data_IF_847810310579
#
_entry.id   IF_847810310579
#
_cell.length_a   1.000
_cell.length_b   1.000
_cell.length_c   1.000
_cell.angle_alpha   90.00
_cell.angle_beta   90.00
_cell.angle_gamma   90.00
#
_symmetry.space_group_name_H-M   'P 1'
#
loop_
_entity.id
_entity.type
_entity.pdbx_description
1 polymer ?
#
# COMPACT_ATOMS: atom_id res chain seq x y z
N UNK A 1 -30.24 -11.82 29.04
CA UNK A 1 -30.18 -12.48 27.86
C UNK A 1 -30.27 -11.63 26.41
N UNK A 2 -30.56 -10.83 26.12
CA UNK A 2 -30.93 -9.98 24.99
C UNK A 2 -29.69 -9.02 24.72
N UNK A 3 -28.96 -8.69 25.90
CA UNK A 3 -27.98 -7.81 25.22
C UNK A 3 -26.77 -7.88 24.53
N UNK A 4 -26.05 -9.48 25.52
CA UNK A 4 -25.50 -10.03 24.82
C UNK A 4 -25.60 -10.26 23.29
N UNK A 5 -26.58 -10.77 22.84
CA UNK A 5 -26.91 -11.36 21.62
C UNK A 5 -26.96 -9.88 20.70
N UNK A 6 -27.15 -8.87 21.35
CA UNK A 6 -27.61 -7.39 20.39
C UNK A 6 -26.20 -6.77 20.32
N UNK A 7 -25.13 -7.18 21.37
CA UNK A 7 -23.94 -6.96 21.41
C UNK A 7 -23.07 -7.22 20.41
N UNK A 8 -23.28 -8.89 20.19
CA UNK A 8 -22.93 -9.89 19.09
C UNK A 8 -23.44 -9.46 17.73
N UNK A 9 -24.68 -9.33 17.69
CA UNK A 9 -25.37 -9.05 16.60
C UNK A 9 -24.83 -7.23 15.77
N UNK A 10 -24.15 -6.04 17.03
CA UNK A 10 -23.90 -5.60 16.29
C UNK A 10 -22.14 -4.69 16.04
N UNK A 11 -21.58 -5.97 16.69
CA UNK A 11 -20.57 -6.35 16.25
C UNK A 11 -20.32 -7.01 14.66
N UNK A 12 -21.26 -7.23 14.27
CA UNK A 12 -21.12 -8.00 13.26
C UNK A 12 -21.82 -7.67 11.96
N UNK A 13 -23.10 -6.76 12.55
CA UNK A 13 -24.06 -6.04 11.64
C UNK A 13 -23.33 -4.29 11.30
N UNK A 14 -22.19 -4.36 12.16
CA UNK A 14 -21.83 -2.65 11.35
C UNK A 14 -20.81 -2.47 10.40
N UNK A 15 -21.31 -3.08 9.38
CA UNK A 15 -20.61 -3.41 8.01
C UNK A 15 -21.33 -2.40 6.76
N UNK A 16 -20.53 -1.34 7.09
CA UNK A 16 -19.88 -0.70 5.52
C UNK A 16 -20.19 -1.76 4.43
N UNK A 17 -20.92 -1.65 3.36
CA UNK A 17 -21.43 -2.91 2.43
C UNK A 17 -20.00 -3.20 1.63
N UNK A 18 -19.66 -5.18 2.46
CA UNK A 18 -18.25 -5.32 1.97
C UNK A 18 -17.46 -4.39 0.97
N UNK A 19 -17.92 -4.19 -0.11
CA UNK A 19 -17.89 -4.11 -1.28
C UNK A 19 -17.30 -2.53 -1.68
N UNK A 20 -17.74 -1.08 -0.36
CA UNK A 20 -17.19 -0.37 -0.61
C UNK A 20 -15.82 -0.38 0.47
N UNK A 21 -16.25 -1.13 1.98
CA UNK A 21 -14.97 -0.89 2.32
C UNK A 21 -13.35 -1.92 1.56
N UNK A 22 -13.88 -2.80 1.18
CA UNK A 22 -12.72 -3.21 0.11
C UNK A 22 -12.41 -2.51 -1.09
N UNK A 23 -12.94 -0.98 -1.67
CA UNK A 23 -12.89 -0.07 -2.23
C UNK A 23 -11.40 0.07 -1.43
N UNK A 24 -12.15 1.08 -0.34
CA UNK A 24 -11.30 1.81 0.58
C UNK A 24 -9.70 0.73 1.17
N UNK A 25 -10.04 -0.27 1.31
CA UNK A 25 -8.60 -1.14 1.56
C UNK A 25 -7.77 -0.78 0.69
N UNK A 26 -8.30 -1.14 -0.84
CA UNK A 26 -7.48 -0.95 -2.21
C UNK A 26 -6.56 0.53 -2.17
N UNK A 27 -7.60 1.67 -1.71
CA UNK A 27 -7.13 2.70 -2.24
C UNK A 27 -6.27 2.89 -0.99
N UNK A 28 -5.77 2.84 0.62
CA UNK A 28 -6.01 3.18 1.29
C UNK A 28 -4.41 3.15 1.53
N UNK A 29 -3.51 3.63 2.71
CA UNK A 29 -2.32 4.37 2.63
C UNK A 29 -1.31 2.62 2.81
N UNK A 30 -2.26 1.90 3.09
CA UNK A 30 -0.89 0.77 3.60
C UNK A 30 -1.15 0.16 2.19
N UNK A 31 -1.71 -0.37 1.31
CA UNK A 31 -1.90 -0.80 0.04
C UNK A 31 -1.00 0.28 -1.11
N UNK A 32 -1.23 1.01 -0.83
CA UNK A 32 -0.57 2.45 -1.79
C UNK A 32 0.78 2.34 -1.34
N UNK A 33 1.29 2.64 -0.03
CA UNK A 33 2.23 2.76 0.41
C UNK A 33 3.18 1.35 0.36
N UNK A 34 2.69 0.89 0.87
CA UNK A 34 4.11 -0.46 0.72
C UNK A 34 3.93 -0.64 -0.84
N UNK A 35 2.82 -0.36 -1.91
CA UNK A 35 3.35 -0.33 -3.21
C UNK A 35 4.64 0.74 -3.68
N UNK A 36 4.67 2.23 -3.42
CA UNK A 36 5.47 3.24 -3.51
C UNK A 36 6.60 2.98 -3.10
N UNK A 37 6.78 1.93 -1.55
CA UNK A 37 7.95 1.33 -1.21
C UNK A 37 8.59 0.31 -1.97
N UNK A 38 7.79 -0.70 -2.51
CA UNK A 38 8.43 -2.06 -3.16
C UNK A 38 8.91 -1.59 -4.35
N UNK A 39 8.11 -0.64 -5.11
CA UNK A 39 8.68 -0.05 -6.22
C UNK A 39 9.22 1.16 -6.56
N UNK A 40 9.81 1.92 -5.52
CA UNK A 40 10.41 3.18 -5.22
C UNK A 40 9.80 4.09 -6.06
N UNK A 41 8.25 3.87 -5.84
CA UNK A 41 7.68 5.15 -7.03
C UNK A 41 7.57 6.77 -6.47
N UNK A 42 8.65 7.01 -5.51
CA UNK A 42 8.61 8.17 -4.71
C UNK A 42 9.53 8.60 -5.40
N UNK A 43 10.53 8.52 -6.66
CA UNK A 43 11.41 8.91 -7.38
C UNK A 43 10.52 9.04 -9.18
N UNK A 44 11.39 9.60 -9.70
CA UNK A 44 10.71 9.87 -11.14
C UNK A 44 11.81 10.65 -12.06
N UNK A 45 12.00 9.51 -13.09
CA UNK A 45 12.84 10.35 -14.24
C UNK A 45 12.22 10.15 -15.49
N UNK A 46 12.68 11.22 -16.03
CA UNK A 46 12.06 12.15 -17.37
C UNK A 46 13.24 12.55 -18.28
N UNK A 47 13.35 12.07 -19.43
CA UNK A 47 13.86 12.23 -20.37
C UNK A 47 13.64 13.92 -20.87
N UNK A 48 14.56 15.06 -21.01
CA UNK A 48 13.93 15.95 -21.41
C UNK A 48 14.26 16.04 -22.92
N UNK A 49 13.50 16.24 -23.68
CA UNK A 49 13.53 16.31 -25.33
C UNK A 49 13.55 18.43 -25.53
N UNK A 50 14.40 18.79 -26.60
CA UNK A 50 14.04 20.04 -26.72
C UNK A 50 12.82 20.08 -27.78
N UNK A 51 11.99 21.16 -26.99
CA UNK A 51 10.74 21.26 -27.85
C UNK A 51 11.17 21.63 -29.48
N UNK A 52 10.25 21.20 -30.63
CA UNK A 52 10.36 21.12 -31.55
C UNK A 52 11.22 20.25 -32.80
N UNK A 53 12.08 19.91 -31.89
CA UNK A 53 13.25 19.01 -33.35
C UNK A 53 13.69 17.70 -32.84
N UNK A 54 13.85 17.65 -31.34
CA UNK A 54 14.61 16.91 -30.58
C UNK A 54 13.83 15.14 -30.57
N UNK A 55 12.22 15.57 -30.67
CA UNK A 55 11.19 14.01 -30.91
C UNK A 55 11.14 14.02 -31.64
N UNK A 56 11.23 14.64 -33.13
CA UNK A 56 11.29 14.10 -34.35
C UNK A 56 12.18 13.87 -34.50
N UNK A 57 13.49 14.05 -34.49
CA UNK A 57 14.61 13.44 -34.91
C UNK A 57 14.91 12.28 -34.24
N UNK A 58 14.70 12.25 -33.18
CA UNK A 58 15.16 10.51 -32.14
C UNK A 58 14.20 9.67 -32.96
N UNK A 59 12.74 9.69 -33.40
CA UNK A 59 11.96 8.96 -33.85
C UNK A 59 12.87 8.56 -35.51
N UNK A 60 13.19 9.76 -36.02
CA UNK A 60 13.58 9.29 -37.32
C UNK A 60 15.41 8.59 -37.33
N UNK A 61 16.06 8.84 -36.23
CA UNK A 61 17.37 8.56 -36.45
C UNK A 61 17.68 7.24 -36.05
N UNK A 62 16.57 6.04 -35.38
CA UNK A 62 16.53 4.98 -34.69
C UNK A 62 17.44 4.73 -33.66
N UNK A 63 17.79 6.22 -32.74
CA UNK A 63 18.29 5.97 -31.44
C UNK A 63 17.69 5.14 -30.57
N UNK A 64 18.38 4.12 -29.59
CA UNK A 64 17.89 3.55 -28.64
C UNK A 64 17.23 4.85 -27.73
N UNK A 65 16.08 4.72 -27.24
CA UNK A 65 15.58 5.72 -26.15
C UNK A 65 16.15 5.93 -24.54
N UNK A 66 17.09 7.41 -24.66
CA UNK A 66 17.71 7.55 -23.67
C UNK A 66 17.46 6.91 -22.01
N UNK A 67 17.89 6.20 -21.36
CA UNK A 67 17.58 5.99 -20.27
C UNK A 67 18.37 5.80 -19.07
N UNK A 68 17.97 6.56 -18.17
CA UNK A 68 18.30 6.64 -16.55
C UNK A 68 18.02 5.95 -15.82
N UNK A 69 19.14 4.78 -14.60
CA UNK A 69 18.96 4.23 -13.90
C UNK A 69 19.15 4.53 -12.31
N UNK A 70 18.38 5.18 -11.89
CA UNK A 70 18.68 5.70 -10.61
C UNK A 70 18.74 4.41 -9.61
N UNK A 71 20.31 4.23 -8.88
CA UNK A 71 20.08 3.05 -7.74
C UNK A 71 19.99 3.67 -6.44
N UNK A 72 20.16 4.83 -6.09
CA UNK A 72 19.39 6.03 -4.99
C UNK A 72 19.42 6.91 -4.66
N UNK A 73 18.28 7.47 -4.05
CA UNK A 73 18.24 9.08 -4.51
C UNK A 73 17.69 9.55 -3.03
N UNK A 74 18.00 10.32 -2.23
CA UNK A 74 17.48 10.86 -1.10
C UNK A 74 17.68 12.70 -1.09
N UNK A 75 16.86 12.95 0.11
CA UNK A 75 16.59 14.54 -0.28
C UNK A 75 16.41 15.43 1.12
N UNK A 76 17.31 16.21 1.01
CA UNK A 76 16.30 17.06 1.70
C UNK A 76 14.92 17.44 2.18
N UNK A 77 14.10 17.99 3.19
CA UNK A 77 12.90 17.90 2.70
C UNK A 77 12.21 19.27 2.59
N UNK A 78 13.10 20.03 1.97
CA UNK A 78 12.54 21.38 0.69
C UNK A 78 12.90 20.98 -0.34
N UNK A 79 13.23 19.88 -0.55
CA UNK A 79 14.04 19.39 -1.97
C UNK A 79 12.77 18.06 -2.56
N UNK A 80 11.96 17.71 -1.58
CA UNK A 80 10.77 17.08 -1.95
C UNK A 80 9.73 17.92 -3.12
N UNK A 81 9.89 16.82 -3.78
CA UNK A 81 8.60 17.70 -5.21
C UNK A 81 9.19 18.34 -5.91
N UNK A 82 10.23 19.11 -5.79
CA UNK A 82 11.25 19.90 -6.77
C UNK A 82 12.22 18.52 -8.04
N UNK A 83 12.38 19.32 -9.14
CA UNK A 83 12.80 18.83 -10.15
C UNK A 83 14.28 19.35 -9.84
N UNK A 84 15.35 18.00 -10.07
CA UNK A 84 16.66 18.34 -10.27
C UNK A 84 17.43 17.95 -11.90
N UNK A 85 17.96 18.88 -12.16
CA UNK A 85 18.56 18.32 -13.69
C UNK A 85 19.78 17.82 -13.79
N UNK A 86 19.47 16.61 -14.65
CA UNK A 86 20.77 15.76 -14.69
C UNK A 86 21.44 15.80 -16.00
N UNK A 87 22.63 16.40 -16.34
CA UNK A 87 22.76 16.39 -17.64
C UNK A 87 24.13 15.19 -18.06
N UNK A 88 24.24 14.08 -19.07
CA UNK A 88 25.03 13.45 -19.29
C UNK A 88 25.72 13.62 -19.87
N UNK A 89 27.26 13.91 -19.43
CA UNK A 89 28.56 14.09 -19.88
C UNK A 89 29.36 12.64 -20.42
N UNK A 90 29.05 12.21 -20.34
CA UNK A 90 29.08 10.74 -20.95
C UNK A 90 28.31 9.46 -20.21
N UNK A 91 28.50 8.29 -20.81
CA UNK A 91 27.91 6.81 -19.59
C UNK A 91 28.58 6.92 -18.47
N UNK A 92 29.88 7.87 -18.14
CA UNK A 92 30.35 7.37 -16.68
C UNK A 92 30.45 8.46 -16.10
N UNK A 93 30.01 10.05 -16.41
CA UNK A 93 29.88 10.97 -15.61
C UNK A 93 28.93 11.70 -16.45
N UNK A 94 28.47 12.61 -15.16
CA UNK A 94 26.86 13.37 -15.38
C UNK A 94 27.24 15.04 -14.71
N UNK A 95 26.61 15.98 -14.86
CA UNK A 95 26.29 16.98 -14.01
C UNK A 95 24.88 17.32 -13.64
N UNK A 96 24.66 17.45 -12.16
CA UNK A 96 23.20 17.51 -11.68
C UNK A 96 23.59 19.25 -11.11
N UNK A 97 21.69 19.70 -11.73
CA UNK A 97 21.44 21.34 -11.20
C UNK A 97 21.02 20.95 -10.27
N UNK A 98 20.84 21.27 -8.96
CA UNK A 98 20.12 21.00 -7.96
C UNK A 98 18.83 22.33 -8.10
N UNK A 99 17.50 22.06 -7.26
CA UNK A 99 16.74 22.89 -7.44
C UNK A 99 17.05 24.45 -6.98
N UNK A 100 18.20 24.75 -5.68
CA UNK A 100 19.03 25.88 -5.98
C UNK A 100 19.68 26.55 -6.85
N UNK A 101 19.71 26.04 -8.07
CA UNK A 101 20.92 26.40 -9.21
C UNK A 101 22.32 25.80 -9.09
N UNK A 102 22.29 25.21 -7.53
CA UNK A 102 23.72 24.98 -7.97
C UNK A 102 24.09 23.92 -8.41
N UNK A 103 25.69 23.68 -9.35
CA UNK A 103 25.75 22.48 -10.37
C UNK A 103 27.21 21.43 -9.31
N UNK A 104 26.77 20.29 -9.36
CA UNK A 104 27.45 19.44 -9.10
C UNK A 104 28.06 18.53 -9.91
N UNK A 105 29.36 17.69 -9.91
CA UNK A 105 29.61 17.10 -10.79
C UNK A 105 29.62 15.40 -10.26
N UNK A 106 28.89 14.56 -10.92
CA UNK A 106 29.42 13.38 -10.78
C UNK A 106 29.42 11.76 -11.46
N UNK A 107 29.83 10.68 -10.69
CA UNK A 107 30.35 9.97 -11.54
C UNK A 107 29.23 8.55 -11.08
N UNK A 108 28.99 8.08 -12.12
CA UNK A 108 27.75 6.96 -12.69
C UNK A 108 28.72 5.62 -11.69
N UNK A 109 27.58 4.75 -10.84
CA UNK A 109 28.36 4.07 -9.91
C UNK A 109 28.65 4.50 -8.48
N UNK A 110 28.78 5.74 -8.43
CA UNK A 110 29.63 6.56 -7.45
C UNK A 110 28.28 7.10 -6.73
N UNK A 111 27.91 7.07 -5.33
CA UNK A 111 27.09 7.80 -4.50
C UNK A 111 28.01 9.26 -4.54
N UNK A 112 26.82 10.38 -4.86
CA UNK A 112 27.21 11.52 -4.87
C UNK A 112 26.75 12.12 -3.41
N UNK A 113 26.99 12.43 -2.75
CA UNK A 113 27.06 13.20 -1.49
C UNK A 113 26.72 14.95 -1.36
N UNK A 114 25.37 15.06 -1.85
CA UNK A 114 25.21 16.78 -1.79
C UNK A 114 25.51 17.30 -0.50
N UNK A 115 24.84 16.74 0.33
CA UNK A 115 24.80 17.37 1.98
C UNK A 115 24.31 16.22 2.90
N UNK A 116 24.30 16.26 4.02
CA UNK A 116 24.18 14.94 5.11
C UNK A 116 22.98 14.31 4.91
N UNK A 117 21.76 15.15 4.30
CA UNK A 117 20.78 14.80 4.16
C UNK A 117 20.42 14.10 2.65
N UNK A 118 21.21 15.02 1.45
CA UNK A 118 20.84 14.28 -0.10
C UNK A 118 21.95 13.62 -0.46
N UNK A 119 21.21 12.70 -1.10
CA UNK A 119 22.80 11.63 -1.90
C UNK A 119 22.06 11.24 -2.81
N UNK A 120 22.46 11.09 -4.32
CA UNK A 120 22.30 10.24 -5.34
C UNK A 120 23.32 9.54 -6.16
N UNK A 121 22.91 8.40 -6.45
CA UNK A 121 23.72 7.18 -7.18
C UNK A 121 22.86 6.87 -8.55
N UNK A 122 23.77 7.56 -9.45
CA UNK A 122 23.23 6.62 -10.31
C UNK A 122 24.09 5.80 -10.63
N UNK A 123 23.51 4.78 -11.30
CA UNK A 123 23.92 3.21 -11.78
C UNK A 123 24.67 3.00 -13.36
N UNK A 124 23.40 3.72 -13.99
CA UNK A 124 23.87 3.43 -15.41
C UNK A 124 23.02 4.72 -16.05
N UNK A 125 23.40 4.81 -16.91
CA UNK A 125 23.25 6.33 -18.08
C UNK A 125 23.92 5.62 -19.79
N UNK A 126 22.68 5.39 -20.35
CA UNK A 126 21.98 5.21 -21.47
C UNK A 126 21.78 6.56 -22.21
N UNK A 127 22.85 7.44 -22.73
CA UNK A 127 22.33 8.52 -23.35
C UNK A 127 23.58 8.85 -23.91
N UNK A 128 23.14 9.91 -25.01
CA UNK A 128 24.26 11.10 -25.90
C UNK A 128 24.58 12.04 -24.95
N UNK A 129 26.04 12.50 -25.01
CA UNK A 129 26.30 13.61 -23.85
C UNK A 129 25.48 14.66 -24.31
N UNK A 130 24.92 15.32 -23.44
CA UNK A 130 24.20 16.80 -23.27
C UNK A 130 22.98 15.90 -23.51
N UNK A 131 22.37 15.31 -23.12
CA UNK A 131 21.43 14.55 -22.84
C UNK A 131 20.96 14.97 -21.56
N UNK A 132 19.69 15.48 -21.28
CA UNK A 132 19.09 16.09 -19.86
C UNK A 132 18.03 14.91 -19.67
N UNK A 133 17.76 14.93 -18.24
CA UNK A 133 17.05 14.15 -17.54
C UNK A 133 16.60 15.06 -16.48
N UNK A 134 15.03 15.12 -16.18
CA UNK A 134 14.48 15.57 -15.08
C UNK A 134 14.51 14.77 -14.24
N UNK A 135 14.80 14.58 -13.07
CA UNK A 135 14.69 13.66 -11.47
C UNK A 135 13.86 14.64 -10.40
N UNK A 136 13.22 13.81 -10.12
CA UNK A 136 12.13 14.12 -9.02
C UNK A 136 11.86 13.30 -8.05
N UNK A 137 12.82 13.22 -6.61
CA UNK A 137 12.05 12.84 -5.51
C UNK A 137 10.61 13.34 -5.09
N UNK A 138 9.72 12.75 -4.95
CA UNK A 138 8.53 13.11 -3.61
C UNK A 138 8.57 12.75 -2.76
N UNK A 139 8.16 13.02 -2.01
CA UNK A 139 7.55 12.73 -0.39
C UNK A 139 6.37 11.96 -0.59
N UNK A 140 6.57 10.52 0.48
CA UNK A 140 5.44 9.46 0.25
C UNK A 140 4.22 9.41 0.39
N UNK A 141 3.73 11.18 1.21
CA UNK A 141 2.37 11.21 0.61
C UNK A 141 1.94 11.62 -0.74
N UNK A 142 2.97 12.41 -1.32
CA UNK A 142 2.84 12.83 -2.81
C UNK A 142 2.82 11.85 -3.74
N UNK A 143 4.10 10.37 -3.42
CA UNK A 143 3.65 9.73 -4.04
C UNK A 143 2.95 8.73 -3.87
N UNK A 144 1.94 8.70 -3.03
CA UNK A 144 0.67 7.58 -2.66
C UNK A 144 -0.54 8.31 -3.83
N UNK A 145 -0.23 9.76 -3.31
CA UNK A 145 -1.48 10.99 -3.90
C UNK A 145 -1.50 10.58 -5.46
N UNK A 146 -0.41 10.54 -6.27
CA UNK A 146 -0.11 10.57 -7.49
C UNK A 146 -0.24 9.00 -7.96
N UNK A 147 -0.56 8.11 -7.46
CA UNK A 147 -0.94 6.47 -7.57
C UNK A 147 -2.59 7.20 -8.09
N UNK A 148 -2.91 7.44 -6.18
CA UNK A 148 -4.67 7.49 -6.12
C UNK A 148 -5.08 8.11 -7.72
N UNK A 149 -4.69 9.31 -8.10
CA UNK A 149 -4.71 9.98 -9.04
C UNK A 149 -5.32 9.04 -10.41
N UNK A 150 -3.93 8.24 -10.75
CA UNK A 150 -4.22 6.99 -11.78
C UNK A 150 -4.97 6.70 -11.55
N UNK A 151 -4.99 5.95 -10.13
CA UNK A 151 -5.96 4.43 -9.72
C UNK A 151 -7.18 4.42 -9.57
N UNK A 152 -8.39 3.47 -10.68
CA UNK A 152 -9.82 4.12 -10.66
C UNK A 152 -9.90 2.04 -9.65
N UNK A 153 -10.70 2.33 -9.05
CA UNK A 153 -11.27 1.03 -8.29
C UNK A 153 -12.88 1.18 -8.16
N UNK A 154 -13.21 0.31 -8.71
CA UNK A 154 -14.71 -0.37 -8.88
C UNK A 154 -15.03 -1.88 -8.27
N UNK A 155 -15.95 -1.63 -7.54
CA UNK A 155 -16.84 -2.98 -7.09
C UNK A 155 -17.92 -3.63 -8.30
N UNK A 156 -17.93 -4.20 -8.40
CA UNK A 156 -19.22 -4.97 -9.47
C UNK A 156 -19.99 -5.43 -8.96
N UNK A 157 -21.16 -4.42 -7.98
CA UNK A 157 -22.70 -4.34 -7.20
C UNK A 157 -22.02 -4.54 -5.85
N UNK A 158 -23.40 -3.91 -5.24
CA UNK A 158 -23.31 -3.88 -3.74
C UNK A 158 -22.41 -4.87 -2.91
N UNK A 159 -23.13 -6.66 -3.32
CA UNK A 159 -22.47 -7.60 -2.41
C UNK A 159 -21.94 -8.60 -3.62
N UNK A 160 -21.25 -7.91 -4.18
CA UNK A 160 -20.21 -8.59 -5.14
C UNK A 160 -18.37 -8.55 -4.81
N UNK A 161 -17.77 -9.68 -4.69
CA UNK A 161 -16.36 -9.49 -4.07
C UNK A 161 -15.69 -9.31 -5.25
N UNK A 162 -16.25 -9.22 -5.88
CA UNK A 162 -15.17 -8.52 -7.44
C UNK A 162 -14.75 -7.28 -7.25
N UNK A 163 -13.51 -7.03 -7.63
CA UNK A 163 -13.37 -5.58 -7.77
C UNK A 163 -12.12 -5.47 -8.70
N UNK A 164 -13.01 -4.45 -9.45
CA UNK A 164 -11.97 -3.67 -10.85
C UNK A 164 -11.13 -2.72 -10.76
N UNK A 165 -9.29 -3.15 -11.05
CA UNK A 165 -8.54 -1.66 -10.39
C UNK A 165 -8.43 -1.80 -12.17
N UNK A 166 -7.80 -0.31 -12.34
CA UNK A 166 -7.66 0.51 -13.57
C UNK A 166 -6.39 1.41 -13.29
N UNK A 167 -5.66 1.38 -14.22
CA UNK A 167 -4.27 2.07 -13.53
C UNK A 167 -3.83 2.86 -14.85
N UNK A 168 -3.78 4.06 -15.11
CA UNK A 168 -3.35 5.27 -16.02
C UNK A 168 -1.84 5.27 -16.35
N UNK A 169 -1.39 5.00 -17.38
CA UNK A 169 -0.21 4.92 -17.72
C UNK A 169 0.39 5.68 -19.10
N UNK A 170 1.47 5.86 -19.01
CA UNK A 170 2.13 5.89 -20.41
C UNK A 170 2.99 4.56 -20.71
N UNK A 171 3.77 3.73 -19.85
CA UNK A 171 4.34 3.06 -20.20
C UNK A 171 3.67 1.48 -19.70
N UNK A 172 2.77 1.28 -20.68
CA UNK A 172 2.11 -0.32 -20.25
C UNK A 172 3.00 -1.66 -19.58
N UNK A 173 3.73 -1.49 -19.66
CA UNK A 173 4.82 -2.79 -18.94
C UNK A 173 5.07 -1.97 -17.11
N UNK A 174 5.18 -0.73 -16.84
CA UNK A 174 5.43 -0.11 -15.62
C UNK A 174 4.20 0.01 -14.83
N UNK A 175 2.96 0.41 -15.74
CA UNK A 175 1.45 0.16 -16.04
C UNK A 175 0.89 -1.20 -15.12
N UNK A 176 1.29 -2.03 -15.84
CA UNK A 176 1.49 -3.56 -15.40
C UNK A 176 1.92 -3.85 -13.99
N UNK A 177 2.60 -3.33 -13.70
CA UNK A 177 3.77 -4.15 -12.71
C UNK A 177 3.23 -3.07 -11.55
N UNK A 178 2.99 -1.95 -11.55
CA UNK A 178 2.43 -1.47 -10.38
C UNK A 178 1.05 -2.15 -10.25
N UNK A 179 0.24 -1.90 -11.36
CA UNK A 179 -1.25 -2.83 -10.88
C UNK A 179 -1.12 -4.10 -10.32
N UNK A 180 -0.34 -5.05 -10.69
CA UNK A 180 0.13 -6.29 -10.48
C UNK A 180 0.29 -6.14 -8.95
N UNK A 181 1.57 -4.91 -8.02
CA UNK A 181 2.11 -4.54 -6.97
C UNK A 181 1.05 -4.21 -5.89
N UNK A 182 0.32 -3.54 -6.41
CA UNK A 182 -1.35 -3.02 -5.61
C UNK A 182 -2.16 -4.24 -5.23
N UNK A 183 -2.55 -4.93 -6.18
CA UNK A 183 -3.37 -5.96 -6.42
C UNK A 183 -2.66 -7.16 -5.36
N UNK A 184 -1.59 -7.37 -5.01
CA UNK A 184 -0.78 -8.02 -4.26
C UNK A 184 -0.59 -7.61 -2.96
N UNK A 185 -0.22 -6.53 -2.74
CA UNK A 185 -0.46 -5.96 -1.37
C UNK A 185 -1.71 -5.87 -0.96
N UNK A 186 -3.08 -5.38 -1.93
CA UNK A 186 -4.14 -5.94 -1.31
C UNK A 186 -4.63 -7.09 -0.65
N UNK A 187 -3.81 -8.04 -1.31
CA UNK A 187 -4.27 -9.41 -1.15
C UNK A 187 -3.36 -9.73 0.44
N UNK A 188 -2.43 -9.62 0.36
CA UNK A 188 -1.27 -9.95 1.56
C UNK A 188 -1.94 -8.57 2.60
N UNK A 189 -2.71 -7.63 2.85
CA UNK A 189 -3.00 -6.96 3.86
C UNK A 189 -4.32 -7.62 4.00
N UNK A 190 -5.23 -7.70 2.99
CA UNK A 190 -6.52 -8.81 3.26
C UNK A 190 -6.62 -9.50 4.54
N UNK A 191 -5.38 -10.37 4.20
CA UNK A 191 -5.12 -12.08 4.86
C UNK A 191 -4.47 -11.35 6.06
N UNK A 192 -3.83 -10.52 6.39
CA UNK A 192 -3.41 -10.20 7.30
C UNK A 192 -4.00 -9.63 8.56
N UNK A 193 -5.38 -9.02 7.93
CA UNK A 193 -6.69 -8.61 8.60
C UNK A 193 -7.39 -9.43 9.20
N UNK A 194 -7.64 -10.73 7.93
CA UNK A 194 -8.36 -12.24 8.54
C UNK A 194 -7.76 -13.07 9.48
N UNK A 195 -6.26 -12.67 9.67
CA UNK A 195 -5.75 -13.70 10.56
C UNK A 195 -5.79 -12.91 11.67
N UNK A 196 -5.56 -11.79 11.75
CA UNK A 196 -6.09 -10.79 13.06
C UNK A 196 -7.65 -11.01 13.56
N UNK A 197 -8.57 -11.29 12.98
CA UNK A 197 -9.56 -11.37 13.10
C UNK A 197 -9.55 -12.41 13.93
N UNK A 198 -9.39 -13.63 12.73
CA UNK A 198 -9.53 -14.71 13.74
C UNK A 198 -8.80 -15.03 15.37
N UNK A 199 -7.54 -14.41 15.32
CA UNK A 199 -7.08 -14.41 16.55
C UNK A 199 -7.32 -13.65 17.86
N UNK A 200 -7.97 -12.44 17.11
CA UNK A 200 -9.09 -11.74 18.29
C UNK A 200 -9.73 -12.54 18.60
N UNK A 201 -10.88 -13.04 17.61
CA UNK A 201 -12.13 -14.59 18.17
C UNK A 201 -11.51 -15.25 18.80
N UNK A 202 -10.41 -16.15 19.14
CA UNK A 202 -9.98 -17.32 19.57
C UNK A 202 -9.61 -17.01 21.12
N UNK A 203 -8.92 -15.59 20.98
CA UNK A 203 -8.47 -15.30 22.48
C UNK A 203 -9.87 -14.59 23.53
N UNK A 204 -10.53 -14.09 22.66
CA UNK A 204 -12.08 -13.62 23.54
C UNK A 204 -12.67 -15.44 23.74
N UNK A 205 -12.92 -15.97 22.69
CA UNK A 205 -13.40 -16.94 22.88
C UNK A 205 -12.63 -18.13 24.49
N UNK A 206 -11.06 -18.13 24.38
CA UNK A 206 -10.76 -18.75 25.23
C UNK A 206 -10.28 -18.26 26.47
N UNK A 207 -10.91 -16.77 26.92
CA UNK A 207 -11.17 -15.76 28.10
C UNK A 207 -12.49 -16.17 28.65
N UNK A 208 -13.51 -16.10 27.91
CA UNK A 208 -15.24 -16.37 27.74
C UNK A 208 -15.44 -17.90 28.37
N UNK A 209 -14.87 -18.71 27.69
CA UNK A 209 -15.13 -19.91 28.00
C UNK A 209 -15.27 -20.53 29.65
N UNK A 210 -13.94 -20.07 29.85
CA UNK A 210 -13.79 -20.29 31.46
C UNK A 210 -14.92 -19.90 32.52
N UNK A 211 -15.74 -18.30 32.12
CA UNK A 211 -16.62 -17.53 32.67
C UNK A 211 -17.79 -18.41 32.54
N UNK A 212 -18.02 -18.59 31.30
CA UNK A 212 -19.17 -19.54 31.02
C UNK A 212 -19.69 -20.64 32.12
N UNK A 213 -18.34 -21.43 31.74
CA UNK A 213 -18.64 -23.01 32.55
C UNK A 213 -18.26 -22.74 34.03
N UNK A 214 -18.17 -21.71 34.93
CA UNK A 214 -18.41 -21.19 36.25
C UNK A 214 -19.92 -20.93 36.65
N UNK A 215 -19.90 -20.16 35.19
CA UNK A 215 -21.26 -19.74 35.65
C UNK A 215 -22.63 -20.90 35.29
N UNK A 216 -22.26 -21.75 34.79
CA UNK A 216 -23.02 -22.65 34.88
C UNK A 216 -23.19 -23.76 35.74
N UNK A 217 -21.91 -23.78 36.29
CA UNK A 217 -21.34 -24.71 37.85
C UNK A 217 -22.52 -24.17 38.76
N UNK A 218 -22.23 -22.68 38.97
CA UNK A 218 -22.87 -22.14 40.06
C UNK A 218 -24.38 -22.22 39.62
N UNK A 219 -25.01 -22.03 38.20
CA UNK A 219 -26.27 -22.32 38.47
C UNK A 219 -26.84 -23.96 38.67
N UNK A 220 -26.26 -24.59 38.18
CA UNK A 220 -26.63 -25.86 38.38
C UNK A 220 -26.26 -26.23 40.36
N UNK A 221 -25.35 -25.56 40.75
CA UNK A 221 -25.18 -25.92 42.18
C UNK A 221 -26.50 -25.50 42.87
N UNK A 222 -27.11 -24.10 42.51
CA UNK A 222 -28.08 -23.63 42.90
C UNK A 222 -29.44 -24.63 42.55
N UNK A 223 -29.59 -24.85 41.08
CA UNK A 223 -30.97 -25.52 41.23
C UNK A 223 -30.70 -27.22 41.96
N UNK A 224 -29.69 -27.88 41.86
CA UNK A 224 -29.67 -28.64 42.90
C UNK A 224 -29.99 -28.77 44.46
N UNK A 225 -29.48 -27.48 44.97
CA UNK A 225 -29.50 -26.87 46.66
C UNK A 225 -31.52 -26.88 46.29
N UNK A 226 -31.81 -25.98 45.67
CA UNK A 226 -33.24 -26.08 45.22
C UNK A 226 -33.74 -26.69 45.27
N UNK A 227 -33.70 -27.91 44.47
CA UNK A 227 -34.50 -29.13 44.16
C UNK A 227 -34.46 -29.97 45.56
N UNK A 228 -33.22 -29.97 46.51
CA UNK A 228 -33.15 -30.60 47.61
C UNK A 228 -33.78 -29.93 49.14
N UNK A 229 -33.75 -28.85 49.03
CA UNK A 229 -34.84 -27.93 49.50
C UNK A 229 -36.29 -28.05 48.98
N UNK A 230 -36.89 -28.06 48.15
CA UNK A 230 -38.57 -28.81 47.78
C UNK A 230 -38.77 -29.59 48.24
N UNK A 231 -37.35 -30.90 48.29
CA UNK A 231 -38.49 -32.21 48.74
C UNK A 231 -39.03 -33.14 47.26
N UNK A 232 -38.77 -31.99 46.09
CA UNK A 232 -39.28 -32.88 45.14
C UNK A 232 -38.09 -33.81 44.32
N UNK A 233 -37.98 -34.72 44.68
CA UNK A 233 -37.49 -35.82 43.95
C UNK A 233 -38.95 -36.77 43.47
N UNK A 234 -38.30 -36.79 41.99
CA UNK A 234 -39.26 -37.53 40.82
C UNK A 234 -40.69 -37.31 40.75
N UNK A 235 -40.90 -36.18 39.59
CA UNK A 235 -41.99 -36.20 38.80
C UNK A 235 -41.68 -37.28 38.09
N UNK A 236 -42.43 -38.27 37.99
CA UNK A 236 -42.40 -39.25 36.92
C UNK A 236 -43.06 -38.68 35.68
N UNK A 237 -42.64 -38.05 34.35
CA UNK A 237 -43.61 -38.25 33.05
C UNK A 237 -44.33 -40.11 32.66
N UNK A 238 -45.36 -39.59 33.24
CA UNK A 238 -46.46 -40.84 33.14
C UNK A 238 -47.57 -39.90 31.64
N UNK A 239 -46.63 -40.14 30.80
CA UNK A 239 -48.07 -39.98 29.49
C UNK A 239 -48.64 -40.50 29.49
N UNK A 240 -50.23 -40.22 29.28
CA UNK A 240 -51.22 -40.94 28.27
C UNK A 240 -52.05 -40.01 27.76
#
# INVERSE_FOLDING_TARGET
QNQILTEINSIFNNQTTPSEAEVELVQSRLVLGKTVDDLQLDQEVKAKYTPVIGSLMHNISGDPDPKLTVGSFTVQDEWFNKTFTLTAKSNKAYTLTLPDKRVVEGKVGVPLKINNQTTLKIDQILANPGQEFALTKFSRISAIENIQNKLAVISKGKTSPIINLTFTGTDPKRTSVILNSIADNYVAQNRERDVQVASSGLAFISEELPRLKETLQDAENKLNAYRQQSGSLDIPLESK
#
